data_IF_809579327593
#
_entry.id   IF_809579327593
#
_cell.length_a   1.000
_cell.length_b   1.000
_cell.length_c   1.000
_cell.angle_alpha   90.00
_cell.angle_beta   90.00
_cell.angle_gamma   90.00
#
_symmetry.space_group_name_H-M   'P 1'
#
loop_
_entity.id
_entity.type
_entity.pdbx_description
1 polymer ?
#
# COMPACT_ATOMS: atom_id res chain seq x y z
N UNK A 1 13.83 -14.57 -8.35
CA UNK A 1 13.76 -12.83 -8.45
C UNK A 1 14.48 -12.16 -8.16
N UNK A 2 14.98 -10.77 -9.15
CA UNK A 2 15.64 -9.85 -8.41
C UNK A 2 14.97 -8.78 -8.64
N UNK A 3 15.17 -7.76 -7.90
CA UNK A 3 14.80 -5.98 -7.55
C UNK A 3 16.02 -5.66 -7.10
N UNK A 4 16.35 -4.43 -7.92
CA UNK A 4 17.16 -3.90 -7.96
C UNK A 4 16.99 -2.42 -7.33
N UNK A 5 17.38 -1.80 -6.49
CA UNK A 5 17.35 -0.63 -5.49
C UNK A 5 18.68 -0.03 -5.47
N UNK A 6 18.54 1.69 -5.64
CA UNK A 6 19.53 2.32 -5.49
C UNK A 6 19.13 3.85 -4.48
N UNK A 7 20.45 3.75 -3.61
CA UNK A 7 19.92 4.78 -3.04
C UNK A 7 20.45 6.01 -3.53
N UNK A 8 19.87 7.24 -3.35
CA UNK A 8 19.91 8.12 -3.51
C UNK A 8 19.98 9.73 -2.71
N UNK A 9 19.77 8.77 -1.50
CA UNK A 9 20.14 9.93 -0.27
C UNK A 9 21.07 8.90 0.34
N UNK A 10 22.43 9.44 1.49
CA UNK A 10 22.82 8.83 2.07
C UNK A 10 22.43 7.81 3.03
N UNK A 11 21.10 8.70 3.84
CA UNK A 11 20.19 8.47 4.95
C UNK A 11 19.47 7.08 4.87
N UNK A 12 19.38 6.80 3.51
CA UNK A 12 18.07 6.02 2.70
C UNK A 12 18.49 4.65 3.09
N UNK A 13 17.66 3.85 3.70
CA UNK A 13 17.68 2.44 4.11
C UNK A 13 17.28 1.76 3.42
N UNK A 14 18.15 0.77 2.74
CA UNK A 14 17.14 -0.36 1.94
C UNK A 14 16.35 -1.32 2.83
N UNK A 15 14.91 -1.51 2.33
CA UNK A 15 14.33 -2.28 2.58
C UNK A 15 14.64 -4.17 2.67
N UNK A 16 14.51 -4.82 4.00
CA UNK A 16 14.72 -6.35 3.52
C UNK A 16 13.44 -6.70 4.78
N UNK A 17 13.72 -8.27 4.70
CA UNK A 17 12.90 -9.01 5.27
C UNK A 17 13.59 -9.77 6.31
N UNK A 18 12.54 -9.22 7.36
CA UNK A 18 12.60 -9.30 8.87
C UNK A 18 12.65 -10.48 9.39
N UNK A 19 11.54 -11.74 8.99
CA UNK A 19 11.43 -13.06 9.05
C UNK A 19 11.33 -13.43 7.98
N UNK A 20 11.40 -14.88 7.86
CA UNK A 20 11.02 -15.79 6.74
C UNK A 20 9.88 -15.98 6.58
N UNK A 21 9.81 -15.63 5.35
CA UNK A 21 7.81 -15.71 5.36
C UNK A 21 7.04 -14.59 5.23
N UNK A 22 7.73 -13.59 5.71
CA UNK A 22 7.39 -12.04 5.69
C UNK A 22 7.48 -11.57 3.78
N UNK A 23 5.53 -11.15 3.54
CA UNK A 23 5.56 -10.47 2.05
C UNK A 23 6.02 -9.43 1.80
N UNK A 24 6.30 -8.45 3.21
CA UNK A 24 6.59 -7.00 3.11
C UNK A 24 7.56 -7.04 4.19
N UNK A 25 8.37 -6.24 2.85
CA UNK A 25 10.06 -4.83 4.04
C UNK A 25 9.39 -3.84 4.25
N UNK A 26 9.79 -3.20 6.01
CA UNK A 26 9.43 -2.10 5.76
C UNK A 26 10.47 -0.68 4.95
N UNK A 27 9.59 0.67 4.73
CA UNK A 27 10.21 1.34 4.04
C UNK A 27 10.13 2.30 5.06
N UNK A 28 11.39 3.05 5.06
CA UNK A 28 11.81 4.51 6.20
C UNK A 28 12.03 5.51 5.66
N UNK A 29 11.60 6.53 6.56
CA UNK A 29 11.86 7.94 6.38
C UNK A 29 13.17 8.76 6.16
N UNK A 30 13.84 9.49 5.30
CA UNK A 30 14.69 9.97 5.15
C UNK A 30 14.83 11.68 6.07
N UNK A 31 13.20 11.83 6.06
CA UNK A 31 13.33 13.38 6.89
C UNK A 31 12.30 13.06 8.35
N UNK A 32 12.37 14.11 8.65
CA UNK A 32 11.46 14.38 9.77
C UNK A 32 10.07 15.57 9.45
N UNK A 33 9.12 14.94 9.91
CA UNK A 33 7.78 15.30 8.99
C UNK A 33 6.61 15.35 9.96
N UNK A 34 5.53 16.77 10.28
CA UNK A 34 4.89 16.51 11.29
C UNK A 34 3.31 16.68 10.39
N UNK A 35 2.81 15.81 10.67
CA UNK A 35 1.40 15.70 9.64
C UNK A 35 0.20 16.13 10.68
N UNK A 36 -0.49 17.13 10.46
CA UNK A 36 -1.63 17.64 11.79
C UNK A 36 -2.70 16.47 11.12
N UNK A 37 -3.63 16.81 11.88
CA UNK A 37 -4.87 15.60 11.91
C UNK A 37 -5.83 15.95 10.76
N UNK A 38 -6.57 15.04 9.94
CA UNK A 38 -7.22 15.14 8.48
C UNK A 38 -5.66 15.09 7.44
N UNK A 39 -4.57 15.60 7.79
CA UNK A 39 -3.55 16.27 6.37
C UNK A 39 -3.22 15.17 5.94
N UNK A 40 -2.28 15.22 4.64
CA UNK A 40 -1.97 14.21 3.94
C UNK A 40 0.04 14.80 4.29
N UNK A 41 0.89 13.87 4.14
CA UNK A 41 2.38 14.41 3.76
C UNK A 41 3.24 13.51 2.82
N UNK A 42 3.62 14.16 1.84
CA UNK A 42 4.42 12.92 0.79
C UNK A 42 5.76 12.94 1.52
N UNK A 43 6.35 11.12 2.66
CA UNK A 43 7.33 11.55 3.04
C UNK A 43 8.32 11.00 1.90
N UNK A 44 9.23 11.24 2.26
CA UNK A 44 10.75 10.74 1.17
C UNK A 44 11.38 9.74 1.76
N UNK A 45 11.75 8.49 0.64
CA UNK A 45 12.65 6.97 1.18
C UNK A 45 14.14 6.85 0.79
N UNK A 46 14.38 8.26 -0.06
CA UNK A 46 15.86 7.93 -0.75
C UNK A 46 15.99 7.31 -1.70
N UNK A 47 15.39 6.41 -1.92
CA UNK A 47 15.19 5.37 -2.67
C UNK A 47 14.79 5.12 -4.12
N UNK A 48 15.13 4.60 -4.68
CA UNK A 48 14.38 4.62 -6.41
C UNK A 48 14.62 2.68 -6.67
N UNK A 49 13.70 2.32 -7.31
CA UNK A 49 13.31 0.82 -7.56
C UNK A 49 13.23 0.38 -9.38
N UNK A 50 13.76 -0.69 -9.34
CA UNK A 50 13.56 -1.37 -10.42
C UNK A 50 13.37 -2.48 -10.37
N UNK A 51 11.64 -2.55 -10.50
CA UNK A 51 10.84 -4.47 -10.84
C UNK A 51 11.03 -4.37 -11.87
N UNK A 52 11.17 -6.31 -11.75
CA UNK A 52 10.78 -7.00 -13.35
C UNK A 52 9.82 -6.58 -13.85
N UNK A 53 9.66 -6.83 -14.86
CA UNK A 53 8.45 -6.59 -15.67
C UNK A 53 7.91 -8.12 -15.27
N UNK A 54 6.27 -7.87 -15.40
CA UNK A 54 5.48 -9.13 -14.39
C UNK A 54 5.17 -8.36 -13.34
N UNK A 55 5.58 -7.65 -12.80
CA UNK A 55 5.57 -7.63 -11.20
C UNK A 55 5.57 -5.78 -11.09
N UNK A 56 4.78 -5.69 -9.76
CA UNK A 56 4.90 -4.23 -9.37
C UNK A 56 5.36 -4.83 -7.97
N UNK A 57 5.36 -2.97 -7.32
CA UNK A 57 5.60 -2.55 -5.75
C UNK A 57 4.82 -2.44 -5.28
N UNK A 58 4.00 -2.45 -4.10
CA UNK A 58 2.96 -1.95 -3.60
C UNK A 58 3.12 -1.55 -2.51
N UNK A 59 3.06 -0.17 -1.93
CA UNK A 59 3.11 0.45 -0.98
C UNK A 59 1.86 0.41 -0.10
N UNK A 60 2.09 -0.54 1.34
CA UNK A 60 1.05 -0.72 1.92
C UNK A 60 1.11 -0.21 3.51
N UNK A 61 -0.20 0.04 4.32
CA UNK A 61 -0.06 0.91 5.79
C UNK A 61 0.77 -0.27 6.28
N UNK A 62 1.52 0.39 7.25
CA UNK A 62 1.61 -0.11 8.15
C UNK A 62 0.88 -1.03 9.90
N UNK A 63 0.27 -1.90 10.14
CA UNK A 63 -0.25 -2.25 10.98
C UNK A 63 -0.45 -1.26 12.54
N UNK A 64 0.58 -1.22 12.90
CA UNK A 64 1.17 -0.44 14.16
C UNK A 64 1.10 0.96 14.03
N UNK A 65 1.31 1.05 12.72
CA UNK A 65 1.06 2.92 12.85
C UNK A 65 -0.94 3.12 12.48
N UNK A 66 -1.55 2.20 11.90
CA UNK A 66 -2.78 2.52 11.89
C UNK A 66 -3.15 2.22 13.24
N UNK A 67 -3.20 0.90 13.98
CA UNK A 67 -3.91 1.02 15.31
C UNK A 67 -3.65 1.60 16.27
N UNK A 68 -2.15 2.06 16.20
CA UNK A 68 -1.81 3.06 17.72
C UNK A 68 -1.96 4.56 17.59
N UNK A 69 -1.71 4.76 16.31
CA UNK A 69 -1.46 6.56 15.30
C UNK A 69 -2.58 7.34 14.75
N UNK A 70 -3.74 6.06 13.95
CA UNK A 70 -4.58 6.52 12.87
C UNK A 70 -3.62 6.91 12.05
N UNK A 71 -2.48 6.51 11.33
CA UNK A 71 -2.17 7.26 10.31
C UNK A 71 -2.01 5.40 9.05
N UNK A 72 -2.18 6.41 7.69
CA UNK A 72 -2.59 5.49 6.88
C UNK A 72 -1.78 6.00 5.31
N UNK A 73 -1.91 5.38 4.37
CA UNK A 73 -1.89 6.10 3.45
C UNK A 73 -3.43 6.09 2.12
N UNK A 74 -3.80 7.24 1.65
CA UNK A 74 -4.97 7.48 1.44
C UNK A 74 -4.86 6.13 -0.31
N UNK A 75 -3.55 6.78 -0.84
CA UNK A 75 -4.00 5.75 -1.74
C UNK A 75 -3.50 4.58 -1.89
N UNK A 76 -3.68 3.63 -0.77
CA UNK A 76 -3.47 2.23 -0.71
C UNK A 76 -4.05 1.29 -1.43
N UNK A 77 -3.57 -0.06 -2.04
CA UNK A 77 -2.10 0.21 -2.12
C UNK A 77 -1.57 0.93 -2.87
N UNK A 78 0.10 1.73 -2.65
CA UNK A 78 0.39 2.66 -3.68
C UNK A 78 1.15 1.72 -4.66
N UNK A 79 0.43 1.93 -5.45
CA UNK A 79 1.35 1.05 -6.95
C UNK A 79 3.05 1.71 -7.51
N UNK A 80 3.68 0.79 -7.83
CA UNK A 80 5.15 0.77 -8.40
C UNK A 80 5.24 0.55 -9.43
N UNK A 81 4.81 1.10 -10.52
CA UNK A 81 5.43 0.29 -11.75
C UNK A 81 6.45 -0.10 -12.54
N UNK A 82 6.74 -1.38 -12.39
CA UNK A 82 7.82 -1.99 -13.40
C UNK A 82 8.76 -0.81 -13.81
N UNK A 83 8.02 -0.20 -14.66
CA UNK A 83 9.01 0.85 -15.40
C UNK A 83 9.19 2.79 -14.61
N UNK A 84 8.77 2.28 -13.55
CA UNK A 84 8.79 3.44 -12.89
C UNK A 84 10.46 3.62 -12.48
N UNK A 85 11.24 5.23 -12.19
CA UNK A 85 12.27 4.82 -12.10
C UNK A 85 12.66 6.48 -11.27
N UNK A 86 11.47 6.90 -10.53
CA UNK A 86 11.50 8.12 -9.81
C UNK A 86 11.52 7.46 -8.39
N UNK A 87 12.56 8.60 -7.38
CA UNK A 87 12.17 8.09 -5.75
C UNK A 87 10.56 7.87 -5.34
N UNK A 88 11.01 6.81 -4.73
CA UNK A 88 9.62 6.17 -3.94
C UNK A 88 9.75 6.86 -2.90
N UNK A 89 8.49 7.75 -2.97
CA UNK A 89 7.90 8.74 -1.72
C UNK A 89 6.42 7.60 -0.74
N UNK A 90 6.34 8.09 -0.02
CA UNK A 90 5.03 7.59 0.82
C UNK A 90 4.57 8.57 1.12
N UNK A 91 3.02 8.62 0.69
CA UNK A 91 1.99 9.90 1.21
C UNK A 91 1.34 9.59 2.77
N UNK A 92 1.36 9.69 3.43
CA UNK A 92 0.79 9.54 4.40
C UNK A 92 -0.55 10.42 5.16
N UNK A 93 -1.41 9.93 5.40
CA UNK A 93 -2.76 10.63 6.21
C UNK A 93 -2.85 10.25 7.76
N UNK A 94 -2.97 11.18 8.08
CA UNK A 94 -3.28 11.27 9.46
C UNK A 94 -5.04 11.76 10.28
N UNK A 95 -5.16 10.24 10.22
CA UNK A 95 -7.22 10.00 10.84
C UNK A 95 -7.27 10.12 11.84
N UNK A 96 -6.19 10.36 13.20
CA UNK A 96 -6.09 10.83 14.64
C UNK A 96 -6.69 12.38 14.43
N UNK A 97 -6.62 12.34 16.07
CA UNK A 97 -6.88 13.80 16.63
C UNK A 97 -6.07 14.82 16.82
N UNK A 98 -4.74 14.05 16.58
CA UNK A 98 -3.33 14.90 17.44
C UNK A 98 -2.68 14.50 16.19
N UNK A 99 -1.81 15.47 15.97
CA UNK A 99 -0.45 15.80 14.65
C UNK A 99 0.32 14.48 15.34
N UNK A 100 0.94 14.07 14.54
CA UNK A 100 1.72 12.51 14.14
C UNK A 100 3.16 13.65 13.45
N UNK A 101 3.90 13.12 14.60
CA UNK A 101 5.66 13.52 13.90
C UNK A 101 6.24 12.03 13.65
N UNK A 102 6.41 12.17 12.34
CA UNK A 102 7.53 10.96 11.25
C UNK A 102 9.06 11.52 11.84
N UNK A 103 9.44 10.63 12.48
CA UNK A 103 11.09 10.83 12.88
C UNK A 103 11.66 10.60 11.65
N UNK A 104 12.99 10.61 11.78
CA UNK A 104 13.60 10.56 10.42
C UNK A 104 14.31 8.76 10.62
N UNK A 105 14.36 8.03 9.62
CA UNK A 105 14.84 6.68 9.91
C UNK A 105 13.79 5.90 10.69
N UNK A 106 12.62 6.78 11.19
CA UNK A 106 11.38 5.59 11.23
C UNK A 106 10.37 4.54 9.93
N UNK A 107 9.90 3.63 10.92
CA UNK A 107 9.43 2.97 9.71
C UNK A 107 7.63 3.51 9.38
N UNK A 108 7.81 3.78 7.65
CA UNK A 108 6.26 4.59 7.54
C UNK A 108 5.11 3.91 6.95
N UNK A 109 6.10 2.64 6.16
CA UNK A 109 4.78 1.66 5.01
C UNK A 109 5.32 0.37 4.93
N UNK A 110 4.80 -0.37 4.26
CA UNK A 110 5.56 -1.45 4.05
C UNK A 110 5.22 -1.54 2.14
N UNK A 111 6.59 -2.14 1.76
CA UNK A 111 6.87 -2.24 0.51
C UNK A 111 6.60 -4.06 0.31
N UNK A 112 5.52 -4.47 -0.82
CA UNK A 112 5.53 -5.95 -1.28
C UNK A 112 5.48 -5.95 -2.71
N UNK A 113 6.00 -6.95 -3.23
CA UNK A 113 6.00 -7.01 -4.43
C UNK A 113 5.30 -8.45 -4.79
N UNK A 114 4.48 -7.96 -5.95
CA UNK A 114 3.20 -9.08 -6.25
C UNK A 114 3.29 -9.08 -7.81
N UNK A 115 3.30 -10.07 -8.60
CA UNK A 115 3.13 -10.15 -9.29
C UNK A 115 1.58 -9.66 -10.20
N UNK A 116 1.66 -9.48 -11.82
CA UNK A 116 0.70 -8.37 -12.24
C UNK A 116 0.49 -9.13 -13.59
N UNK A 117 -1.10 -9.30 -13.54
CA UNK A 117 -1.25 -10.02 -14.77
C UNK A 117 -2.21 -8.66 -15.70
N UNK A 118 -1.47 -8.66 -16.85
CA UNK A 118 -1.30 -7.33 -18.08
C UNK A 118 -2.85 -8.19 -18.59
N UNK A 119 -4.57 -7.72 -18.75
CA UNK A 119 -5.22 -7.76 -19.76
C UNK A 119 -5.08 -7.43 -20.82
N UNK A 120 -5.59 -7.99 -21.66
CA UNK A 120 -6.23 -7.27 -22.88
C UNK A 120 -7.40 -7.16 -23.06
N UNK A 121 -8.00 -5.46 -23.70
CA UNK A 121 -9.16 -5.08 -23.02
C UNK A 121 -9.91 -5.10 -24.28
N UNK A 122 -10.68 -5.97 -24.56
CA UNK A 122 -11.58 -5.58 -25.65
C UNK A 122 -13.01 -5.17 -25.39
N UNK A 123 -13.36 -4.12 -26.05
CA UNK A 123 -14.48 -3.29 -25.92
C UNK A 123 -15.94 -4.33 -26.83
N UNK A 124 -17.07 -4.28 -26.02
CA UNK A 124 -17.78 -5.13 -26.29
C UNK A 124 -19.51 -4.68 -26.45
N UNK A 125 -19.99 -4.87 -26.68
CA UNK A 125 -21.45 -4.14 -26.94
C UNK A 125 -22.23 -4.14 -25.78
N UNK A 126 -22.04 -5.76 -25.35
CA UNK A 126 -23.24 -6.57 -24.07
C UNK A 126 -21.99 -7.19 -23.71
N UNK A 127 -21.82 -7.32 -22.33
CA UNK A 127 -21.86 -8.52 -21.40
C UNK A 127 -22.33 -10.11 -21.44
N UNK A 128 -22.30 -10.86 -21.41
CA UNK A 128 -22.95 -12.49 -20.87
C UNK A 128 -23.72 -12.04 -19.28
N UNK A 129 -24.90 -12.63 -19.49
CA UNK A 129 -25.35 -13.25 -18.06
C UNK A 129 -24.97 -14.16 -17.11
N UNK A 130 -24.87 -13.68 -16.02
CA UNK A 130 -24.53 -14.58 -15.01
C UNK A 130 -25.84 -14.83 -13.91
N UNK A 131 -25.59 -15.96 -12.94
CA UNK A 131 -26.34 -15.65 -11.89
C UNK A 131 -25.99 -14.70 -11.16
N UNK A 132 -24.76 -13.95 -10.97
CA UNK A 132 -25.13 -12.99 -9.80
C UNK A 132 -25.88 -12.09 -10.22
N UNK A 133 -25.97 -11.51 -11.97
CA UNK A 133 -26.15 -10.35 -12.35
C UNK A 133 -25.56 -8.88 -11.78
N UNK A 134 -26.62 -8.02 -11.45
CA UNK A 134 -26.39 -6.37 -10.98
C UNK A 134 -25.67 -6.64 -9.50
N UNK A 135 -26.17 -7.73 -9.07
CA UNK A 135 -25.80 -7.90 -7.59
C UNK A 135 -24.44 -7.37 -6.70
N UNK A 136 -24.42 -6.50 -6.27
CA UNK A 136 -23.82 -5.89 -5.58
C UNK A 136 -24.20 -5.14 -4.19
N UNK A 137 -23.23 -3.72 -3.84
CA UNK A 137 -23.36 -3.03 -2.21
C UNK A 137 -23.99 -3.72 -0.99
N UNK A 138 -24.06 -4.78 -1.13
CA UNK A 138 -24.30 -5.62 0.06
C UNK A 138 -25.12 -6.62 -0.27
N UNK A 139 -25.11 -7.07 -1.57
CA UNK A 139 -26.98 -7.59 -2.22
C UNK A 139 -26.45 -9.18 -1.70
N UNK A 140 -25.23 -9.73 -0.55
CA UNK A 140 -25.11 -10.69 0.10
C UNK A 140 -25.41 -10.56 1.16
N UNK A 141 -26.24 -9.76 1.75
CA UNK A 141 -26.40 -9.65 3.44
C UNK A 141 -25.43 -9.04 4.16
N UNK A 142 -25.41 -8.38 5.22
CA UNK A 142 -24.20 -7.97 6.18
C UNK A 142 -24.11 -9.17 7.30
N UNK A 143 -24.88 -10.17 7.46
CA UNK A 143 -25.15 -11.11 8.53
C UNK A 143 -24.72 -12.55 8.27
N UNK A 144 -24.17 -13.45 8.78
CA UNK A 144 -24.36 -14.96 8.56
C UNK A 144 -26.09 -15.48 8.51
N UNK A 145 -26.01 -16.44 7.47
CA UNK A 145 -27.59 -16.70 7.62
C UNK A 145 -28.13 -17.39 8.85
N UNK A 146 -27.37 -18.55 9.42
CA UNK A 146 -27.29 -19.01 10.47
C UNK A 146 -27.76 -17.64 11.76
N UNK A 147 -27.23 -17.05 11.74
CA UNK A 147 -27.45 -15.53 12.74
C UNK A 147 -28.91 -15.43 12.88
N UNK A 148 -29.62 -15.44 11.88
CA UNK A 148 -31.08 -15.54 12.14
C UNK A 148 -31.91 -16.17 12.09
N UNK A 149 -31.24 -17.54 13.00
CA UNK A 149 -32.84 -18.43 13.15
C UNK A 149 -32.09 -18.70 14.91
N UNK A 150 -32.04 -17.77 15.52
CA UNK A 150 -31.54 -18.45 17.33
C UNK A 150 -33.16 -17.13 17.56
N UNK A 151 -34.31 -18.07 18.04
CA UNK A 151 -34.82 -17.50 18.59
C UNK A 151 -35.04 -16.67 20.03
#
# INVERSE_FOLDING_TARGET
MQVRIAKIHPDAIVPHYVHPGDSGMDAYSIEDVTIPPGETALVRTGLKIAVPEGYEAQMRPKSGLALNHAISLPNTPGTIDSGYRGEICVILINHGQQPYHVEKQSKIAQLVICPVVRAEILEVAELDDTARGEGGFGSTGLRHPAAAAMP
#
